data_IF_023025667994
#
_entry.id   IF_023025667994
#
_cell.length_a   1.000
_cell.length_b   1.000
_cell.length_c   1.000
_cell.angle_alpha   90.00
_cell.angle_beta   90.00
_cell.angle_gamma   90.00
#
_symmetry.space_group_name_H-M   'P 1'
#
loop_
_entity.id
_entity.type
_entity.pdbx_description
1 polymer ?
#
# COMPACT_ATOMS: atom_id res chain seq x y z
N UNK A 1 5.14 1.92 -11.57
CA UNK A 1 4.29 0.68 -10.80
C UNK A 1 5.00 1.16 -9.80
N UNK A 2 3.96 0.87 -8.44
CA UNK A 2 3.88 0.71 -6.79
C UNK A 2 4.85 -0.80 -6.67
N UNK A 3 6.28 -0.30 -6.47
CA UNK A 3 6.86 -1.31 -6.25
C UNK A 3 7.01 -1.92 -4.32
N UNK A 4 5.92 -1.41 -4.25
CA UNK A 4 6.18 -1.62 -2.36
C UNK A 4 5.19 -2.50 -1.80
N UNK A 5 4.95 -3.10 -0.72
CA UNK A 5 4.00 -4.13 -0.71
C UNK A 5 3.12 -4.13 -0.06
N UNK A 6 2.42 -2.91 0.05
CA UNK A 6 1.26 -2.40 -0.01
C UNK A 6 0.28 -2.10 -1.19
N UNK A 7 1.24 -2.32 -2.26
CA UNK A 7 0.39 -2.68 -3.44
C UNK A 7 -0.50 -4.11 -3.76
N UNK A 8 -0.20 -5.22 -2.29
CA UNK A 8 -1.08 -6.68 -2.62
C UNK A 8 -2.45 -6.42 -1.96
N UNK A 9 -3.08 -5.45 -1.41
CA UNK A 9 -4.30 -4.37 -1.09
C UNK A 9 -4.81 -3.55 -1.81
N UNK A 10 -4.02 -2.99 -2.95
CA UNK A 10 -4.46 -2.26 -3.77
C UNK A 10 -4.53 -2.50 -5.07
N UNK A 11 -5.35 -2.23 -6.52
CA UNK A 11 -4.96 -1.97 -7.79
C UNK A 11 -5.04 -0.97 -8.29
N UNK A 12 -3.69 -1.17 -9.12
CA UNK A 12 -3.46 0.44 -9.94
C UNK A 12 -4.67 0.29 -11.21
N UNK A 13 -4.71 2.14 -11.71
CA UNK A 13 -5.22 2.30 -12.46
C UNK A 13 -4.67 2.62 -13.67
N UNK A 14 -5.17 1.62 -14.78
CA UNK A 14 -4.32 2.10 -16.10
C UNK A 14 -4.74 3.46 -16.69
N UNK A 15 -5.67 3.43 -16.49
CA UNK A 15 -6.03 5.31 -17.33
C UNK A 15 -5.39 6.36 -15.98
N UNK A 16 -5.12 6.50 -14.98
CA UNK A 16 -4.89 7.17 -14.35
C UNK A 16 -3.60 6.56 -13.11
N UNK A 17 -2.50 6.50 -13.66
CA UNK A 17 -1.69 5.78 -12.43
C UNK A 17 -1.36 6.60 -11.13
N UNK A 18 -2.06 8.21 -11.12
CA UNK A 18 -1.69 8.77 -9.62
C UNK A 18 -2.56 7.97 -8.89
N UNK A 19 -3.78 7.06 -8.75
CA UNK A 19 -4.79 6.75 -8.45
C UNK A 19 -4.24 5.31 -8.26
N UNK A 20 -4.42 4.90 -6.97
CA UNK A 20 -5.16 3.04 -6.35
C UNK A 20 -6.64 3.49 -5.74
N UNK A 21 -7.17 1.99 -6.70
CA UNK A 21 -8.55 1.28 -5.83
C UNK A 21 -7.63 0.64 -5.08
N UNK A 22 -8.24 0.53 -3.81
CA UNK A 22 -8.82 -0.55 -2.54
C UNK A 22 -9.65 -1.55 -2.84
N UNK A 23 -8.74 -2.89 -2.90
CA UNK A 23 -9.83 -4.14 -3.16
C UNK A 23 -10.85 -4.39 -2.40
N UNK A 24 -10.84 -4.02 -1.11
CA UNK A 24 -11.82 -4.49 -0.25
C UNK A 24 -12.97 -3.16 -0.31
N UNK A 25 -13.23 -2.20 -0.34
CA UNK A 25 -14.15 -1.03 -0.22
C UNK A 25 -13.94 -0.21 -1.92
N UNK A 26 -13.47 -0.78 -2.44
CA UNK A 26 -13.72 -0.13 -4.13
C UNK A 26 -13.19 1.50 -3.95
N UNK A 27 -12.39 1.77 -3.01
CA UNK A 27 -12.16 3.64 -2.83
C UNK A 27 -11.18 3.71 -3.62
N UNK A 28 -10.88 5.08 -4.03
CA UNK A 28 -9.84 5.44 -4.96
C UNK A 28 -9.36 6.28 -4.04
N UNK A 29 -8.27 6.27 -3.87
CA UNK A 29 -6.83 6.95 -3.11
C UNK A 29 -5.78 7.30 -3.99
N UNK A 30 -5.07 8.56 -4.04
CA UNK A 30 -4.34 9.70 -4.76
C UNK A 30 -3.35 8.96 -3.78
N UNK A 31 -2.08 8.71 -4.89
CA UNK A 31 -0.75 8.38 -4.61
C UNK A 31 0.04 10.01 -4.72
N UNK A 32 -0.50 10.96 -4.88
CA UNK A 32 -0.32 12.02 -5.01
C UNK A 32 0.72 12.74 -6.28
N UNK A 33 1.71 11.73 -7.02
CA UNK A 33 2.05 12.63 -7.59
C UNK A 33 2.07 11.43 -9.18
N UNK A 34 2.13 11.71 -10.22
CA UNK A 34 1.65 10.73 -11.43
C UNK A 34 2.92 9.79 -11.97
N UNK A 35 4.54 10.51 -11.17
CA UNK A 35 5.61 9.89 -11.34
C UNK A 35 5.56 8.78 -10.60
N UNK A 36 5.97 7.13 -10.57
CA UNK A 36 5.54 6.37 -9.93
C UNK A 36 7.14 6.23 -8.88
N UNK A 37 8.31 6.65 -8.99
CA UNK A 37 8.93 6.88 -8.45
C UNK A 37 8.67 7.68 -6.98
N UNK A 38 8.14 8.80 -7.41
CA UNK A 38 7.83 10.06 -6.25
C UNK A 38 6.51 10.01 -5.48
N UNK A 39 6.04 8.61 -5.68
CA UNK A 39 4.22 8.23 -5.39
C UNK A 39 4.54 8.05 -3.33
N UNK A 40 4.13 8.33 -3.11
CA UNK A 40 3.95 8.30 -1.01
C UNK A 40 2.84 7.17 -1.21
N UNK A 41 3.49 6.46 -0.02
CA UNK A 41 2.24 5.22 0.80
C UNK A 41 1.92 5.33 1.59
N UNK A 42 2.16 6.48 2.20
CA UNK A 42 1.58 6.57 3.79
C UNK A 42 -0.02 6.92 3.78
N UNK A 43 -0.18 7.96 2.58
CA UNK A 43 -2.15 7.76 2.48
C UNK A 43 -2.83 6.12 2.84
N UNK A 44 -1.74 5.41 1.93
CA UNK A 44 -2.21 3.77 2.16
C UNK A 44 -1.89 3.00 2.93
N UNK A 45 -1.25 3.44 3.66
CA UNK A 45 -0.82 2.96 4.99
C UNK A 45 -2.03 3.16 5.99
N UNK A 46 -2.33 4.54 6.01
CA UNK A 46 -2.95 5.25 6.87
C UNK A 46 -4.88 4.71 6.66
N UNK A 47 -5.10 4.54 5.12
CA UNK A 47 -6.32 3.85 5.18
C UNK A 47 -6.06 2.56 5.76
N UNK A 48 -5.52 1.78 5.11
CA UNK A 48 -5.78 0.12 5.71
C UNK A 48 -5.86 0.50 7.49
N UNK A 49 -4.77 1.21 8.11
CA UNK A 49 -5.08 1.48 9.71
C UNK A 49 -6.20 1.59 10.12
N UNK A 50 -6.91 2.77 9.32
CA UNK A 50 -8.25 2.99 9.67
C UNK A 50 -9.47 2.48 9.36
N UNK A 51 -9.89 1.66 8.43
CA UNK A 51 -10.16 1.13 8.02
C UNK A 51 -10.70 -0.55 7.72
N UNK A 52 -9.20 -0.58 7.91
CA UNK A 52 -8.93 -2.71 8.07
C UNK A 52 -7.88 -3.22 8.69
N UNK A 53 -8.26 -2.69 10.18
CA UNK A 53 -7.04 -2.94 11.37
C UNK A 53 -6.39 -4.21 10.97
N UNK A 54 -7.10 -5.14 10.80
CA UNK A 54 -6.64 -6.75 10.56
C UNK A 54 -5.43 -6.63 9.25
N UNK A 55 -6.20 -6.41 8.03
CA UNK A 55 -5.47 -6.21 7.21
C UNK A 55 -3.97 -5.45 7.19
N UNK A 56 -3.92 -4.46 8.24
CA UNK A 56 -3.06 -3.28 8.71
C UNK A 56 -1.63 -4.47 9.47
N UNK A 57 -2.61 -5.01 10.22
CA UNK A 57 -1.97 -5.88 11.04
C UNK A 57 -1.01 -6.99 10.37
N UNK A 58 -1.56 -7.82 9.46
CA UNK A 58 -0.75 -8.57 8.69
C UNK A 58 0.14 -7.67 7.74
N UNK A 59 -0.21 -6.74 7.17
CA UNK A 59 0.62 -6.04 6.59
C UNK A 59 1.72 -6.15 7.68
N UNK A 60 2.30 -5.30 8.79
CA UNK A 60 2.91 -4.76 9.84
C UNK A 60 3.85 -6.15 10.18
N UNK A 61 2.64 -7.15 10.36
CA UNK A 61 3.72 -8.78 10.46
C UNK A 61 4.80 -8.84 9.15
N UNK A 62 4.07 -8.62 7.87
CA UNK A 62 4.97 -9.11 7.27
C UNK A 62 5.89 -8.16 6.66
N UNK A 63 6.12 -7.02 7.69
CA UNK A 63 7.12 -5.94 7.66
C UNK A 63 8.20 -6.17 8.18
N UNK A 64 8.07 -6.78 9.72
CA UNK A 64 8.62 -7.07 10.38
C UNK A 64 9.09 -8.48 10.39
N UNK A 65 8.67 -9.69 9.74
CA UNK A 65 9.57 -10.80 9.61
C UNK A 65 10.95 -10.82 8.75
N UNK A 66 11.10 -9.95 8.29
CA UNK A 66 12.28 -9.37 7.42
C UNK A 66 13.44 -9.23 8.28
N UNK A 67 12.85 -8.40 8.92
CA UNK A 67 14.02 -8.07 9.99
C UNK A 67 14.55 -8.70 10.56
N UNK A 68 14.12 -9.83 10.64
CA UNK A 68 14.66 -10.65 11.92
C UNK A 68 15.14 -12.22 11.31
N UNK A 69 15.27 -11.85 9.63
CA UNK A 69 16.14 -13.01 8.86
C UNK A 69 17.47 -12.71 8.30
N UNK A 70 17.79 -11.63 8.84
CA UNK A 70 19.40 -10.49 8.40
C UNK A 70 20.44 -11.02 10.38
N UNK A 71 19.91 -11.59 10.96
CA UNK A 71 20.73 -11.72 11.77
C UNK A 71 21.04 -13.46 11.72
N UNK A 72 21.90 -14.02 10.62
CA UNK A 72 22.52 -14.88 10.31
C UNK A 72 23.72 -14.67 9.44
#
# INVERSE_FOLDING_TARGET
MLKNKVSMYFTNIETDPSKVQCKECNKLLSLGRYKPNLQTVSGLKGHLASCYKELHDMYLMRAISKRYMTCT
#
